data_IF_174338962218
#
_entry.id   IF_174338962218
#
_cell.length_a   1.000
_cell.length_b   1.000
_cell.length_c   1.000
_cell.angle_alpha   90.00
_cell.angle_beta   90.00
_cell.angle_gamma   90.00
#
_symmetry.space_group_name_H-M   'P 1'
#
loop_
_entity.id
_entity.type
_entity.pdbx_description
1 polymer ?
#
# COMPACT_ATOMS: atom_id res chain seq x y z
N UNK A 1 -44.30 4.73 36.97
CA UNK A 1 -45.07 3.96 35.75
C UNK A 1 -44.45 2.56 35.82
N UNK A 2 -44.94 1.16 35.40
CA UNK A 2 -44.10 0.24 35.49
C UNK A 2 -44.32 -0.51 33.85
N UNK A 3 -43.85 -0.13 32.77
CA UNK A 3 -43.83 -0.88 31.82
C UNK A 3 -43.99 -2.36 31.88
N UNK A 4 -44.83 -2.88 31.57
CA UNK A 4 -44.72 -4.22 30.91
C UNK A 4 -43.88 -5.14 30.51
N UNK A 5 -42.52 -5.73 31.02
CA UNK A 5 -41.80 -6.90 29.89
C UNK A 5 -42.24 -7.37 28.82
N UNK A 6 -43.70 -7.92 28.77
CA UNK A 6 -44.38 -8.32 28.22
C UNK A 6 -44.36 -7.97 26.87
N UNK A 7 -44.46 -6.33 26.67
CA UNK A 7 -44.63 -5.41 25.50
C UNK A 7 -43.19 -5.13 24.69
N UNK A 8 -42.21 -5.35 25.35
CA UNK A 8 -40.63 -5.20 24.66
C UNK A 8 -40.53 -6.33 24.18
N UNK A 9 -41.35 -7.90 24.61
CA UNK A 9 -40.64 -8.97 24.22
C UNK A 9 -41.67 -9.14 22.50
N UNK A 10 -43.22 -9.00 23.35
CA UNK A 10 -43.69 -9.09 22.00
C UNK A 10 -43.47 -8.18 20.95
N UNK A 11 -42.70 -6.94 21.05
CA UNK A 11 -41.91 -6.50 19.79
C UNK A 11 -40.75 -6.71 19.31
N UNK A 12 -39.86 -7.17 19.95
CA UNK A 12 -38.44 -8.60 19.53
C UNK A 12 -38.80 -9.76 18.76
N UNK A 13 -40.27 -10.46 19.02
CA UNK A 13 -40.74 -11.68 18.32
C UNK A 13 -41.35 -11.04 16.47
N UNK A 14 -41.87 -9.84 16.92
CA UNK A 14 -42.33 -9.48 15.56
C UNK A 14 -41.06 -9.04 14.43
N UNK A 15 -39.96 -8.66 15.08
CA UNK A 15 -39.00 -8.61 14.58
C UNK A 15 -37.95 -9.53 14.17
N UNK A 16 -37.84 -10.68 14.94
CA UNK A 16 -37.57 -12.02 14.68
C UNK A 16 -38.72 -12.67 13.38
N UNK A 17 -39.60 -12.62 13.52
CA UNK A 17 -40.47 -12.75 12.09
C UNK A 17 -40.36 -12.32 10.90
N UNK A 18 -40.21 -10.93 10.78
CA UNK A 18 -39.76 -10.38 9.79
C UNK A 18 -38.58 -10.38 8.79
N UNK A 19 -37.48 -11.13 9.69
CA UNK A 19 -36.38 -11.38 9.32
C UNK A 19 -36.24 -12.80 8.61
N UNK A 20 -36.74 -13.58 9.30
CA UNK A 20 -37.24 -14.85 8.41
C UNK A 20 -37.79 -14.53 6.86
N UNK A 21 -39.15 -13.75 7.34
CA UNK A 21 -40.13 -14.17 5.63
C UNK A 21 -38.57 -13.15 4.72
N UNK A 22 -37.71 -12.23 4.69
CA UNK A 22 -36.88 -10.97 4.07
C UNK A 22 -36.11 -12.18 3.01
N UNK A 23 -35.67 -13.67 4.57
CA UNK A 23 -34.34 -14.46 3.80
C UNK A 23 -35.28 -15.75 3.11
N UNK A 24 -36.34 -15.96 3.32
CA UNK A 24 -36.77 -16.82 2.08
C UNK A 24 -37.20 -16.53 0.54
N UNK A 25 -37.41 -14.89 0.59
CA UNK A 25 -37.86 -13.68 -0.36
C UNK A 25 -36.09 -13.42 -1.28
N UNK A 26 -35.25 -14.19 -0.75
CA UNK A 26 -33.88 -14.09 -1.37
C UNK A 26 -33.45 -15.74 -2.14
N UNK A 27 -34.01 -16.83 -0.89
CA UNK A 27 -33.65 -17.89 -1.90
C UNK A 27 -34.43 -17.84 -3.54
N UNK A 28 -36.27 -18.28 -3.45
CA UNK A 28 -36.73 -17.80 -4.20
C UNK A 28 -35.75 -17.08 -5.56
N UNK A 29 -35.63 -15.81 -5.68
CA UNK A 29 -35.29 -15.36 -6.62
C UNK A 29 -33.46 -15.49 -7.20
N UNK A 30 -32.68 -16.36 -6.28
CA UNK A 30 -31.76 -16.98 -6.80
C UNK A 30 -31.86 -18.62 -7.76
N UNK A 31 -32.50 -18.95 -7.56
CA UNK A 31 -33.37 -20.20 -8.49
C UNK A 31 -33.79 -19.68 -9.88
N UNK A 32 -34.04 -18.32 -9.41
CA UNK A 32 -35.21 -18.00 -10.99
C UNK A 32 -33.57 -17.70 -11.79
N UNK A 33 -31.82 -17.29 -11.64
CA UNK A 33 -31.23 -16.63 -12.70
C UNK A 33 -30.22 -17.77 -13.03
N UNK A 34 -30.65 -19.36 -12.52
CA UNK A 34 -29.57 -19.93 -13.29
C UNK A 34 -30.73 -21.14 -14.04
N UNK A 35 -31.39 -20.68 -14.72
CA UNK A 35 -32.23 -21.57 -15.60
C UNK A 35 -31.86 -21.14 -17.01
N UNK A 36 -30.94 -21.41 -17.62
CA UNK A 36 -30.79 -21.33 -19.77
C UNK A 36 -29.50 -21.81 -19.87
N UNK A 37 -29.45 -22.87 -20.34
CA UNK A 37 -28.61 -23.70 -21.41
C UNK A 37 -28.41 -23.38 -23.22
N UNK A 38 -27.47 -23.34 -23.31
CA UNK A 38 -27.37 -23.39 -24.66
C UNK A 38 -28.03 -22.57 -26.01
N UNK A 39 -27.17 -22.02 -27.13
CA UNK A 39 -26.91 -22.30 -28.05
C UNK A 39 -25.77 -22.57 -28.61
N UNK A 40 -25.35 -23.48 -29.50
CA UNK A 40 -24.11 -23.57 -30.07
C UNK A 40 -24.00 -22.46 -31.56
N UNK A 41 -23.00 -22.10 -31.96
CA UNK A 41 -22.47 -21.95 -33.46
C UNK A 41 -21.01 -22.02 -33.54
N UNK A 42 -21.34 -23.39 -34.02
CA UNK A 42 -19.82 -23.84 -35.03
C UNK A 42 -19.42 -22.90 -36.10
N UNK A 43 -17.98 -22.59 -36.03
CA UNK A 43 -17.26 -22.63 -37.32
C UNK A 43 -15.84 -22.82 -37.11
N UNK A 44 -15.24 -23.83 -38.40
CA UNK A 44 -13.85 -24.11 -38.11
C UNK A 44 -13.03 -23.21 -38.30
N UNK A 45 -11.48 -23.33 -37.91
CA UNK A 45 -10.45 -23.67 -38.91
C UNK A 45 -9.25 -24.65 -38.44
N UNK A 46 -9.23 -25.58 -39.40
CA UNK A 46 -8.25 -27.11 -39.05
C UNK A 46 -7.07 -26.31 -39.38
N UNK A 47 -6.01 -26.45 -38.84
CA UNK A 47 -4.28 -26.94 -39.98
C UNK A 47 -3.91 -28.23 -39.30
N UNK A 48 -3.28 -29.17 -40.09
CA UNK A 48 -2.30 -30.13 -39.58
C UNK A 48 -1.11 -29.83 -40.87
N UNK A 49 0.14 -30.01 -40.86
CA UNK A 49 1.25 -31.05 -39.82
C UNK A 49 2.49 -30.68 -40.05
N UNK A 50 3.59 -31.70 -39.55
CA UNK A 50 4.00 -32.23 -38.69
C UNK A 50 5.68 -31.98 -37.91
N UNK A 51 5.90 -32.22 -37.22
CA UNK A 51 7.43 -33.17 -37.00
C UNK A 51 8.35 -32.50 -37.13
N UNK A 52 9.63 -32.23 -36.61
CA UNK A 52 10.48 -32.62 -36.15
C UNK A 52 11.58 -32.67 -35.17
N UNK A 53 12.41 -33.94 -34.93
CA UNK A 53 13.42 -33.65 -33.46
C UNK A 53 14.79 -33.71 -34.18
N UNK A 54 15.22 -32.26 -33.82
CA UNK A 54 16.86 -33.25 -33.84
C UNK A 54 17.94 -32.21 -33.07
N UNK A 55 18.91 -32.25 -32.45
CA UNK A 55 20.10 -32.21 -31.72
C UNK A 55 20.96 -30.61 -31.89
N UNK A 56 20.80 -30.01 -30.47
CA UNK A 56 21.98 -29.85 -30.09
C UNK A 56 22.71 -28.73 -30.91
N UNK A 57 23.15 -27.30 -30.34
CA UNK A 57 24.67 -27.31 -30.45
C UNK A 57 24.61 -25.67 -29.63
N UNK A 58 26.06 -26.08 -29.06
CA UNK A 58 26.14 -25.49 -27.01
C UNK A 58 26.71 -23.53 -27.52
N UNK A 59 26.60 -22.75 -26.80
CA UNK A 59 27.20 -21.77 -26.94
C UNK A 59 26.96 -20.82 -25.24
N UNK A 60 28.09 -20.99 -24.24
CA UNK A 60 28.91 -20.25 -23.50
C UNK A 60 27.44 -19.65 -22.36
N UNK A 61 27.76 -19.80 -21.20
CA UNK A 61 27.20 -19.07 -20.00
C UNK A 61 28.07 -17.82 -19.92
N UNK A 62 26.49 -16.77 -20.15
CA UNK A 62 27.71 -15.25 -19.55
C UNK A 62 27.47 -14.86 -18.46
N UNK A 63 28.30 -15.01 -16.95
CA UNK A 63 28.05 -14.82 -16.05
C UNK A 63 28.31 -13.84 -15.64
N UNK A 64 27.12 -12.58 -15.45
CA UNK A 64 27.12 -11.34 -15.35
C UNK A 64 27.62 -11.01 -13.94
N UNK A 65 28.59 -10.63 -13.19
CA UNK A 65 29.04 -10.68 -12.00
C UNK A 65 28.06 -9.68 -11.33
N UNK A 66 26.99 -10.43 -10.21
CA UNK A 66 26.97 -9.50 -9.28
C UNK A 66 27.63 -8.78 -8.61
N UNK A 67 27.85 -7.50 -8.77
CA UNK A 67 28.89 -6.80 -7.60
C UNK A 67 28.34 -6.40 -6.06
N UNK A 68 28.36 -7.36 -5.51
CA UNK A 68 27.12 -6.91 -4.12
C UNK A 68 28.14 -5.93 -3.66
N UNK A 69 27.67 -4.70 -3.41
CA UNK A 69 28.29 -3.57 -2.92
C UNK A 69 27.94 -3.96 -1.38
N UNK A 70 29.06 -3.80 -0.78
CA UNK A 70 29.22 -4.14 1.16
C UNK A 70 28.39 -3.52 1.76
N UNK A 71 27.76 -4.80 2.53
CA UNK A 71 27.05 -3.98 3.71
C UNK A 71 28.15 -3.75 4.81
N UNK A 72 27.59 -2.30 5.46
CA UNK A 72 28.49 -2.12 6.89
C UNK A 72 27.53 -1.02 6.91
N UNK A 73 27.14 -1.70 8.51
CA UNK A 73 25.52 -1.29 9.44
C UNK A 73 26.59 -0.02 10.04
N UNK A 74 26.29 1.40 9.85
CA UNK A 74 26.35 2.12 10.75
C UNK A 74 25.66 3.04 10.16
N UNK A 75 25.72 4.79 10.41
CA UNK A 75 24.63 5.77 10.36
C UNK A 75 23.82 5.80 9.04
N UNK A 76 22.58 5.80 9.74
CA UNK A 76 21.29 6.28 8.85
C UNK A 76 20.73 7.06 9.56
N UNK A 77 20.58 8.69 8.54
CA UNK A 77 19.86 9.55 9.62
C UNK A 77 18.35 9.88 9.31
N UNK A 78 17.81 10.42 10.60
CA UNK A 78 16.55 10.96 10.51
C UNK A 78 16.64 11.83 9.87
N UNK A 79 16.01 12.68 8.46
CA UNK A 79 16.13 14.11 8.00
C UNK A 79 14.99 14.82 8.64
N UNK A 80 15.16 15.15 9.91
CA UNK A 80 14.53 16.40 10.36
C UNK A 80 14.99 17.78 9.71
N UNK A 81 14.04 17.74 8.13
CA UNK A 81 14.12 18.66 7.44
C UNK A 81 14.26 20.40 8.14
N UNK A 82 14.14 20.67 9.21
CA UNK A 82 13.95 22.68 9.07
C UNK A 82 15.67 22.04 9.62
N UNK A 83 16.41 22.31 8.40
CA UNK A 83 17.86 23.22 8.89
C UNK A 83 19.13 22.30 7.81
N UNK A 84 19.11 21.01 7.02
CA UNK A 84 19.82 20.70 6.48
C UNK A 84 20.41 21.24 5.00
N UNK A 85 21.51 21.31 4.92
CA UNK A 85 22.24 22.24 3.57
C UNK A 85 21.52 21.31 2.41
N UNK A 86 21.51 21.76 1.47
CA UNK A 86 21.21 20.92 -0.19
C UNK A 86 22.77 19.97 -0.13
N UNK A 87 23.62 19.84 -0.33
CA UNK A 87 24.97 19.26 0.02
C UNK A 87 24.79 17.86 1.12
N UNK A 88 24.13 18.25 2.02
CA UNK A 88 24.23 16.98 3.45
C UNK A 88 22.84 16.56 2.76
N UNK A 89 21.59 17.26 2.12
CA UNK A 89 20.18 16.25 1.53
C UNK A 89 21.00 14.75 0.50
N UNK A 90 22.05 15.91 -0.42
CA UNK A 90 22.32 15.01 -1.75
C UNK A 90 23.19 13.92 -1.09
N UNK A 91 24.14 13.99 -0.14
CA UNK A 91 24.70 12.73 0.36
C UNK A 91 23.77 12.13 1.36
N UNK A 92 22.88 12.20 2.13
CA UNK A 92 22.08 11.29 2.78
C UNK A 92 21.02 10.48 1.12
N UNK A 93 20.63 10.99 -0.20
CA UNK A 93 20.21 10.44 -1.21
C UNK A 93 21.47 9.59 -1.86
N UNK A 94 22.26 10.34 -1.87
CA UNK A 94 23.34 9.39 -2.33
C UNK A 94 23.67 8.01 -1.64
N UNK A 95 23.56 7.68 -0.32
CA UNK A 95 23.56 6.71 0.97
C UNK A 95 22.19 6.14 0.75
N UNK A 96 20.90 6.48 0.44
CA UNK A 96 20.08 5.34 0.20
C UNK A 96 19.94 4.92 -0.77
N UNK A 97 21.17 4.47 -1.59
CA UNK A 97 20.89 3.96 -2.93
C UNK A 97 20.87 2.41 -2.90
N UNK A 98 19.93 1.53 -2.46
CA UNK A 98 19.65 0.32 -1.95
C UNK A 98 19.92 -1.08 -3.28
N UNK A 99 19.76 0.09 -4.44
CA UNK A 99 20.34 -1.14 -5.53
C UNK A 99 20.37 0.11 -6.82
N UNK A 100 21.03 0.05 -7.77
CA UNK A 100 21.61 0.52 -9.43
C UNK A 100 22.22 -0.74 -9.67
N UNK A 101 21.01 -0.66 -11.32
CA UNK A 101 21.59 -1.34 -12.39
C UNK A 101 21.73 -0.42 -13.58
N UNK A 102 21.77 -1.21 -14.69
CA UNK A 102 21.82 -0.85 -15.86
C UNK A 102 20.78 0.07 -16.66
N UNK A 103 19.63 0.23 -15.74
CA UNK A 103 18.41 1.02 -16.26
C UNK A 103 17.56 1.87 -15.09
N UNK A 104 17.77 1.27 -14.07
CA UNK A 104 16.97 2.01 -12.26
C UNK A 104 18.31 2.02 -11.38
N UNK A 105 17.48 2.95 -10.61
CA UNK A 105 18.90 3.37 -9.08
C UNK A 105 17.33 3.26 -8.67
N UNK A 106 17.67 2.53 -7.17
CA UNK A 106 16.49 2.51 -6.19
C UNK A 106 16.78 2.99 -5.08
N UNK A 107 15.85 4.46 -4.46
CA UNK A 107 16.30 4.98 -3.32
C UNK A 107 15.38 4.45 -1.77
N UNK A 108 16.22 4.27 -1.16
CA UNK A 108 14.72 4.10 0.43
C UNK A 108 14.66 6.09 0.91
N UNK A 109 13.88 5.99 0.30
CA UNK A 109 12.88 7.89 1.01
C UNK A 109 13.02 7.61 2.04
N UNK A 110 13.11 8.61 2.84
CA UNK A 110 12.99 8.48 4.65
C UNK A 110 11.44 9.28 4.23
N UNK A 111 10.58 9.46 5.44
CA UNK A 111 9.56 10.23 6.00
C UNK A 111 9.94 11.55 5.76
N UNK A 112 8.61 12.49 5.13
CA UNK A 112 9.04 13.69 5.00
C UNK A 112 9.55 14.69 3.82
N UNK A 113 10.34 13.54 3.33
CA UNK A 113 10.92 14.20 1.75
C UNK A 113 10.13 14.03 0.68
N UNK A 114 9.48 14.86 0.22
CA UNK A 114 8.98 15.25 -1.29
C UNK A 114 9.95 14.43 -2.39
N UNK A 115 9.49 13.90 -3.12
CA UNK A 115 9.57 13.28 -4.66
C UNK A 115 9.70 15.19 -5.84
N UNK A 116 8.73 15.58 -5.91
CA UNK A 116 9.21 16.71 -6.55
C UNK A 116 8.58 17.80 -6.23
N UNK A 117 8.95 18.63 -5.12
CA UNK A 117 8.73 19.50 -4.42
C UNK A 117 7.31 19.88 -3.60
N UNK A 118 7.37 21.14 -3.28
CA UNK A 118 5.84 21.55 -2.66
C UNK A 118 5.42 22.73 -3.53
N UNK A 119 4.32 22.30 -3.84
CA UNK A 119 3.79 23.46 -4.71
C UNK A 119 3.16 24.92 -4.31
N UNK A 120 3.32 25.41 -2.71
CA UNK A 120 2.81 26.10 -1.71
C UNK A 120 3.92 26.68 -1.76
N UNK A 121 3.97 28.27 -2.01
CA UNK A 121 4.83 29.28 -1.42
C UNK A 121 5.70 29.04 0.22
N UNK A 122 4.60 29.09 0.93
CA UNK A 122 4.74 28.60 2.26
C UNK A 122 5.69 27.74 2.60
N UNK A 123 6.35 26.77 1.67
CA UNK A 123 7.32 25.42 2.25
C UNK A 123 8.66 26.45 0.91
N UNK A 124 8.42 27.13 0.57
CA UNK A 124 9.85 27.39 0.52
C UNK A 124 11.40 26.79 1.02
N UNK A 125 12.39 26.45 0.56
CA UNK A 125 13.71 25.72 0.77
C UNK A 125 13.71 24.54 1.58
N UNK A 126 12.24 23.54 0.97
CA UNK A 126 12.20 21.93 1.04
C UNK A 126 12.90 21.63 -0.01
N UNK A 127 13.52 20.84 0.31
CA UNK A 127 14.21 20.33 -0.63
C UNK A 127 13.51 18.88 -0.68
N UNK A 128 13.27 18.53 -2.29
CA UNK A 128 12.81 17.60 -2.86
C UNK A 128 14.15 16.55 -4.12
N UNK A 129 13.78 14.95 -3.98
CA UNK A 129 14.66 13.84 -4.38
C UNK A 129 14.84 14.76 -5.99
N UNK A 130 14.05 15.01 -6.94
CA UNK A 130 14.11 15.99 -8.30
C UNK A 130 15.34 17.25 -7.74
N UNK A 131 15.33 17.70 -6.95
CA UNK A 131 16.45 18.76 -7.00
C UNK A 131 17.80 18.14 -6.67
N UNK A 132 17.67 16.97 -6.30
CA UNK A 132 19.16 16.10 -6.25
C UNK A 132 19.67 15.28 -7.37
N UNK A 133 18.99 15.37 -8.19
CA UNK A 133 19.28 14.74 -9.88
C UNK A 133 20.09 14.89 -10.92
N UNK A 134 20.35 16.28 -10.37
CA UNK A 134 21.75 16.65 -11.62
C UNK A 134 22.96 16.19 -10.89
N UNK A 135 22.78 16.38 -9.19
CA UNK A 135 24.09 15.85 -8.67
C UNK A 135 24.35 14.64 -8.54
N UNK A 136 23.33 14.03 -8.71
CA UNK A 136 23.10 12.41 -8.45
C UNK A 136 23.91 11.31 -9.51
N UNK A 137 23.16 12.12 -11.18
CA UNK A 137 23.67 12.37 -12.42
C UNK A 137 25.17 11.90 -12.19
N UNK A 138 25.58 13.25 -12.11
CA UNK A 138 27.28 13.47 -11.77
C UNK A 138 27.76 13.17 -11.04
N UNK A 139 27.43 11.96 -9.69
CA UNK A 139 28.59 11.26 -8.96
C UNK A 139 28.04 9.54 -9.31
N UNK A 140 26.86 9.18 -10.39
CA UNK A 140 26.58 7.97 -10.61
C UNK A 140 27.01 8.19 -12.12
N UNK A 141 28.08 8.83 -12.54
CA UNK A 141 28.03 9.28 -14.26
C UNK A 141 27.82 8.79 -15.19
N UNK A 142 25.84 9.02 -14.87
CA UNK A 142 24.17 8.49 -15.73
C UNK A 142 24.16 9.94 -15.93
N UNK A 143 24.18 9.89 -16.96
CA UNK A 143 23.02 11.14 -17.75
C UNK A 143 21.74 10.74 -17.98
N UNK A 144 21.22 12.02 -17.67
CA UNK A 144 19.36 11.75 -17.62
C UNK A 144 18.66 10.74 -16.95
N UNK A 145 18.74 11.43 -15.28
CA UNK A 145 18.21 10.64 -14.53
C UNK A 145 16.83 11.16 -14.09
N UNK A 146 15.80 10.08 -14.25
CA UNK A 146 14.32 11.06 -14.71
C UNK A 146 14.09 9.94 -13.59
N UNK A 147 12.51 10.49 -12.40
CA UNK A 147 11.68 10.14 -11.65
C UNK A 147 10.92 8.93 -12.67
N UNK A 148 11.21 7.29 -12.06
CA UNK A 148 9.92 6.91 -12.80
C UNK A 148 9.13 6.15 -11.87
N UNK A 149 9.75 5.53 -10.80
CA UNK A 149 7.83 5.16 -9.75
C UNK A 149 8.41 6.42 -8.13
N UNK A 150 7.44 7.18 -8.32
CA UNK A 150 7.91 8.46 -6.80
C UNK A 150 6.94 7.29 -5.82
N UNK A 151 6.78 8.53 -5.00
CA UNK A 151 6.34 8.08 -3.43
C UNK A 151 5.83 9.60 -2.44
N UNK A 152 4.88 9.33 -2.30
CA UNK A 152 4.36 10.31 -1.13
C UNK A 152 5.31 11.22 -0.13
N UNK A 153 4.74 12.53 0.13
CA UNK A 153 6.09 12.54 1.47
C UNK A 153 5.93 12.29 2.68
N UNK A 154 4.48 11.54 2.63
CA UNK A 154 4.31 11.09 4.43
C UNK A 154 4.42 9.61 4.11
N UNK A 155 5.15 9.12 3.31
CA UNK A 155 5.73 7.50 3.00
C UNK A 155 7.13 7.38 3.33
N UNK A 156 7.36 6.58 4.09
CA UNK A 156 8.62 6.20 3.41
C UNK A 156 9.20 5.07 2.64
N UNK A 157 10.01 4.66 1.99
CA UNK A 157 10.29 3.65 1.68
C UNK A 157 10.94 3.41 0.07
N UNK A 158 10.86 2.61 -0.78
CA UNK A 158 11.60 2.27 -2.08
C UNK A 158 11.15 3.42 -3.44
N UNK A 159 11.90 4.38 -3.76
CA UNK A 159 11.73 5.13 -4.82
C UNK A 159 12.45 4.22 -6.29
N UNK A 160 11.69 4.60 -7.66
CA UNK A 160 12.69 4.34 -8.75
C UNK A 160 13.36 5.71 -9.32
N UNK A 161 14.36 5.29 -9.83
CA UNK A 161 14.73 6.89 -10.35
C UNK A 161 15.01 5.98 -12.06
N UNK A 162 14.85 5.93 -12.88
CA UNK A 162 15.58 5.30 -14.44
C UNK A 162 16.81 6.20 -14.75
N UNK A 163 17.27 5.68 -15.97
CA UNK A 163 19.16 6.08 -16.34
C UNK A 163 18.76 6.34 -18.10
N UNK A 164 17.61 7.54 -17.77
CA UNK A 164 17.02 8.33 -19.13
C UNK A 164 15.99 7.39 -19.17
N UNK A 165 15.25 8.21 -20.34
CA UNK A 165 14.03 7.84 -21.12
C UNK A 165 13.57 6.65 -21.92
N UNK A 166 14.34 5.58 -22.33
CA UNK A 166 14.57 4.56 -22.62
C UNK A 166 14.38 3.22 -21.32
N UNK A 167 15.01 3.69 -20.11
CA UNK A 167 14.67 2.76 -19.17
C UNK A 167 13.09 2.86 -18.54
N UNK A 168 13.24 4.40 -18.51
CA UNK A 168 11.37 4.72 -17.98
C UNK A 168 10.33 4.25 -19.08
N UNK A 169 10.81 4.35 -20.44
CA UNK A 169 10.03 3.51 -20.80
C UNK A 169 9.51 1.90 -20.79
N UNK A 170 10.88 1.01 -21.26
CA UNK A 170 10.93 -0.51 -19.92
C UNK A 170 9.85 -1.02 -18.46
N UNK A 171 10.11 0.78 -17.91
CA UNK A 171 9.72 0.19 -16.22
C UNK A 171 8.30 0.46 -16.71
N UNK A 172 7.97 1.84 -17.39
CA UNK A 172 6.32 2.10 -18.16
C UNK A 172 5.98 0.84 -18.64
N UNK A 173 6.29 0.09 -19.68
CA UNK A 173 5.71 -1.34 -20.10
C UNK A 173 5.55 -2.16 -19.17
N UNK A 174 6.66 -2.62 -17.96
CA UNK A 174 6.28 -3.63 -16.97
C UNK A 174 4.90 -3.45 -16.33
N UNK A 175 5.32 -2.27 -15.87
CA UNK A 175 4.25 -1.81 -14.89
C UNK A 175 2.51 -1.87 -16.01
N UNK A 176 2.45 -1.53 -17.10
CA UNK A 176 1.15 -1.53 -17.94
C UNK A 176 1.26 -3.37 -17.54
N UNK A 177 2.04 -4.16 -17.85
CA UNK A 177 2.01 -5.51 -18.38
C UNK A 177 1.69 -5.62 -16.66
N UNK A 178 1.98 -5.65 -15.59
CA UNK A 178 1.69 -6.36 -14.35
C UNK A 178 -0.17 -5.57 -13.90
N UNK A 179 -0.35 -4.30 -14.39
CA UNK A 179 -1.18 -3.59 -14.10
C UNK A 179 -2.34 -4.64 -14.85
N UNK A 180 -2.35 -4.96 -15.69
CA UNK A 180 -3.34 -5.91 -16.70
C UNK A 180 -3.72 -7.28 -16.37
N UNK A 181 -2.55 -7.66 -15.85
CA UNK A 181 -2.19 -9.07 -15.16
C UNK A 181 -2.92 -8.75 -13.49
N UNK A 182 -3.47 -7.58 -12.87
CA UNK A 182 -3.72 -7.56 -11.53
C UNK A 182 -2.47 -7.74 -10.64
N UNK A 183 -0.93 -7.88 -11.06
CA UNK A 183 0.17 -7.93 -10.00
C UNK A 183 0.30 -7.53 -9.07
N UNK A 184 0.57 -7.61 -8.02
CA UNK A 184 1.02 -7.16 -6.87
C UNK A 184 2.56 -6.17 -6.88
N UNK A 185 2.33 -5.66 -7.64
CA UNK A 185 4.00 -4.60 -7.76
C UNK A 185 4.50 -4.22 -6.20
N UNK A 186 3.61 -3.59 -5.99
CA UNK A 186 3.97 -2.73 -4.20
C UNK A 186 3.73 -3.52 -3.22
N UNK A 187 4.96 -3.41 -2.44
CA UNK A 187 4.26 -3.89 -1.04
C UNK A 187 4.68 -3.18 0.08
N UNK A 188 3.95 -2.97 0.96
CA UNK A 188 4.11 -2.08 2.37
C UNK A 188 4.23 -2.81 3.54
N UNK A 189 4.99 -2.52 3.91
CA UNK A 189 5.36 -2.80 5.90
C UNK A 189 4.13 -1.70 6.72
N UNK A 190 3.47 -2.04 7.38
CA UNK A 190 2.28 -1.20 7.87
C UNK A 190 2.13 -1.77 9.43
N UNK A 191 2.34 -0.36 10.77
CA UNK A 191 2.12 -0.82 11.73
C UNK A 191 0.42 -0.59 11.78
N UNK A 192 -0.67 -1.41 11.85
CA UNK A 192 -1.95 -1.09 12.31
C UNK A 192 -2.32 -1.31 13.71
N UNK A 193 -3.30 -0.71 14.17
CA UNK A 193 -4.22 -0.70 15.12
C UNK A 193 -5.44 -1.22 15.06
N UNK A 194 -5.89 -2.52 15.82
CA UNK A 194 -6.39 -3.18 15.36
C UNK A 194 -5.95 -4.26 14.90
N UNK A 195 -6.36 -5.85 14.30
CA UNK A 195 -5.94 -6.64 13.49
C UNK A 195 -7.02 -7.09 12.18
N UNK A 196 -6.27 -7.30 10.83
CA UNK A 196 -7.13 -6.66 9.25
C UNK A 196 -8.32 -7.99 10.20
N UNK A 197 -9.28 -7.73 9.80
CA UNK A 197 -10.36 -8.64 9.54
C UNK A 197 -10.91 -9.03 8.06
N UNK A 198 -10.01 -9.41 7.02
CA UNK A 198 -10.20 -9.62 5.84
C UNK A 198 -9.42 -11.10 5.45
N UNK A 199 -9.77 -12.11 4.38
CA UNK A 199 -8.99 -13.07 4.41
C UNK A 199 -7.17 -13.31 4.03
N UNK A 200 -6.80 -13.20 5.34
CA UNK A 200 -5.22 -12.90 5.52
C UNK A 200 -4.23 -14.06 4.71
N UNK A 201 -3.76 -13.54 3.59
CA UNK A 201 -2.79 -14.27 2.92
C UNK A 201 -3.38 -14.37 1.48
N UNK A 202 -4.52 -14.02 0.92
CA UNK A 202 -5.25 -14.51 -0.22
C UNK A 202 -5.11 -13.11 -0.97
N UNK A 203 -5.04 -13.12 -2.43
CA UNK A 203 -5.50 -12.32 -3.36
C UNK A 203 -6.86 -11.56 -3.13
N UNK A 204 -6.85 -10.48 -2.87
CA UNK A 204 -8.14 -10.07 -2.70
C UNK A 204 -8.43 -8.39 -3.69
N UNK A 205 -9.88 -8.29 -3.84
CA UNK A 205 -9.68 -6.58 -5.03
C UNK A 205 -10.89 -6.66 -4.56
N UNK A 206 -10.88 -4.79 -5.16
CA UNK A 206 -12.20 -3.80 -4.14
C UNK A 206 -12.28 -2.51 -4.95
N UNK A 207 -12.98 -1.55 -5.42
CA UNK A 207 -13.31 -0.96 -6.41
C UNK A 207 -13.14 0.25 -4.84
N UNK A 208 -12.13 1.16 -5.50
CA UNK A 208 -11.92 2.59 -4.25
C UNK A 208 -12.26 3.27 -5.62
N UNK A 209 -13.05 4.89 -4.71
CA UNK A 209 -13.80 5.67 -5.41
C UNK A 209 -13.25 6.92 -4.80
N UNK A 210 -12.82 8.11 -6.15
CA UNK A 210 -12.52 9.25 -5.26
C UNK A 210 -13.70 9.83 -4.95
N UNK A 211 -13.93 10.32 -3.88
CA UNK A 211 -15.52 11.69 -3.65
C UNK A 211 -15.30 12.60 -3.20
N UNK A 212 -16.18 13.85 -3.27
CA UNK A 212 -15.78 15.13 -2.27
C UNK A 212 -16.77 15.09 -1.41
N UNK A 213 -16.08 14.83 -0.01
CA UNK A 213 -16.58 14.85 1.47
C UNK A 213 -15.94 15.55 2.30
N UNK A 214 -16.72 16.24 3.16
CA UNK A 214 -15.96 17.01 4.56
C UNK A 214 -14.88 17.72 3.70
N UNK A 215 -15.78 18.44 2.87
CA UNK A 215 -14.53 19.27 2.18
C UNK A 215 -13.42 19.24 1.58
N UNK A 216 -13.08 18.00 1.09
CA UNK A 216 -12.17 17.45 0.54
C UNK A 216 -12.37 16.42 -0.31
N UNK A 217 -11.29 15.78 -1.23
CA UNK A 217 -11.03 14.69 -1.87
C UNK A 217 -10.16 13.67 -1.06
N UNK A 218 -11.89 12.94 -0.83
CA UNK A 218 -11.24 11.14 0.16
C UNK A 218 -11.23 9.95 -0.97
N UNK A 219 -10.80 8.72 -0.73
CA UNK A 219 -10.92 7.95 -1.15
C UNK A 219 -11.90 6.91 -0.14
N UNK A 220 -13.01 6.06 -1.07
CA UNK A 220 -14.04 5.87 -0.49
C UNK A 220 -14.36 4.00 -1.16
N UNK A 221 -14.12 3.29 -0.38
CA UNK A 221 -14.58 1.65 -1.00
C UNK A 221 -15.75 1.33 -1.34
N UNK A 222 -16.18 1.13 -2.33
CA UNK A 222 -17.65 0.99 -3.05
C UNK A 222 -17.48 -0.78 -3.67
N UNK A 223 -18.57 -1.35 -3.23
CA UNK A 223 -18.74 -2.46 -3.21
C UNK A 223 -19.26 -3.30 -4.72
N UNK A 224 -20.19 -2.40 -5.26
CA UNK A 224 -20.26 -2.31 -6.43
C UNK A 224 -19.73 -1.76 -7.89
N UNK A 225 -18.93 -1.99 -9.24
CA UNK A 225 -18.59 -2.00 -10.36
C UNK A 225 -19.38 -0.73 -10.49
N UNK A 226 -18.85 0.46 -10.59
CA UNK A 226 -19.52 1.39 -11.46
C UNK A 226 -18.38 1.82 -12.69
N UNK A 227 -18.86 1.40 -14.26
CA UNK A 227 -18.37 1.59 -15.02
C UNK A 227 -18.08 2.50 -15.82
N UNK A 228 -19.03 3.85 -15.36
CA UNK A 228 -19.20 5.27 -15.86
C UNK A 228 -18.33 5.55 -14.94
N UNK A 229 -18.02 5.37 -13.88
CA UNK A 229 -17.19 6.49 -12.84
C UNK A 229 -15.27 5.59 -13.24
N UNK A 230 -15.51 4.83 -13.76
CA UNK A 230 -14.37 3.90 -14.25
C UNK A 230 -13.91 4.43 -15.57
N UNK A 231 -14.59 4.61 -16.31
CA UNK A 231 -14.62 5.05 -17.31
C UNK A 231 -14.52 6.71 -17.57
N UNK A 232 -14.84 7.45 -16.63
CA UNK A 232 -14.19 9.02 -16.54
C UNK A 232 -12.97 9.15 -15.03
N UNK A 233 -12.54 8.36 -14.80
CA UNK A 233 -11.22 7.91 -14.25
C UNK A 233 -11.39 7.99 -12.90
N UNK A 234 -12.73 7.94 -12.20
CA UNK A 234 -12.91 8.80 -10.50
C UNK A 234 -13.27 7.47 -9.94
N UNK A 235 -13.31 5.91 -10.30
CA UNK A 235 -13.31 4.57 -9.91
C UNK A 235 -11.85 3.85 -10.54
N UNK A 236 -11.29 3.28 -9.14
CA UNK A 236 -10.20 1.93 -9.92
C UNK A 236 -10.73 0.67 -9.09
N UNK A 237 -10.50 -0.07 -9.80
CA UNK A 237 -10.10 -1.55 -8.96
C UNK A 237 -8.46 -1.87 -8.69
N UNK A 238 -8.47 -2.01 -7.48
CA UNK A 238 -7.72 -2.08 -6.71
C UNK A 238 -7.07 -3.66 -6.68
N UNK A 239 -6.41 -4.85 -6.80
CA UNK A 239 -6.24 -6.10 -6.52
C UNK A 239 -4.97 -5.80 -5.52
N UNK A 240 -5.26 -6.87 -3.97
CA UNK A 240 -4.27 -6.92 -2.93
C UNK A 240 -4.07 -7.67 -2.10
N UNK A 241 -3.05 -7.98 -1.57
CA UNK A 241 -3.26 -9.41 -0.27
C UNK A 241 -2.60 -8.54 1.15
N UNK A 242 -3.59 -9.06 2.10
CA UNK A 242 -2.59 -8.51 3.35
C UNK A 242 -1.91 -9.50 4.09
N UNK A 243 -1.41 -9.29 4.74
CA UNK A 243 -0.60 -10.95 5.48
C UNK A 243 -0.17 -10.36 7.01
N UNK A 244 -0.82 -10.38 7.47
CA UNK A 244 0.13 -10.33 9.06
C UNK A 244 0.95 -11.32 9.80
N UNK A 245 2.42 -10.44 9.94
CA UNK A 245 3.64 -10.84 10.42
C UNK A 245 3.77 -11.11 11.76
N UNK A 246 3.33 -9.75 12.60
CA UNK A 246 3.91 -10.06 14.02
C UNK A 246 1.70 -9.54 14.88
N UNK A 247 1.96 -9.96 15.61
CA UNK A 247 0.48 -9.18 16.60
C UNK A 247 0.91 -8.89 17.61
N UNK A 248 0.29 -7.95 18.69
CA UNK A 248 0.35 -7.52 20.23
C UNK A 248 -1.19 -7.18 20.40
N UNK A 249 -1.89 -8.46 21.13
CA UNK A 249 -3.08 -8.39 21.35
C UNK A 249 -3.94 -7.83 22.12
N UNK A 250 -2.42 -7.65 23.66
CA UNK A 250 -2.67 -6.75 24.53
C UNK A 250 -2.82 -5.16 24.32
N UNK A 251 -1.88 -4.56 23.03
CA UNK A 251 -2.43 -3.64 22.59
C UNK A 251 -3.10 -3.42 21.60
N UNK A 252 -3.36 -4.31 21.17
CA UNK A 252 -4.10 -3.95 20.05
C UNK A 252 -3.63 -3.60 18.71
N UNK A 253 -2.70 -3.92 18.35
CA UNK A 253 -1.87 -3.84 17.20
C UNK A 253 -1.01 -4.58 15.92
N UNK A 254 -0.90 -4.71 15.20
CA UNK A 254 -0.42 -5.53 14.12
C UNK A 254 0.49 -5.00 13.42
N UNK A 255 1.63 -5.68 13.12
CA UNK A 255 2.68 -5.71 11.44
C UNK A 255 1.94 -6.22 10.36
N UNK A 256 1.80 -5.82 9.40
CA UNK A 256 1.13 -6.43 8.12
C UNK A 256 1.91 -5.94 7.18
N UNK A 257 1.77 -6.72 6.19
CA UNK A 257 2.53 -6.52 4.83
C UNK A 257 1.36 -6.58 3.78
N UNK A 258 1.08 -5.48 3.16
CA UNK A 258 0.14 -5.29 2.00
C UNK A 258 0.77 -4.97 0.68
N UNK A 259 0.58 -5.80 0.26
CA UNK A 259 1.03 -6.18 -1.27
C UNK A 259 -0.52 -5.59 -2.07
N UNK A 260 0.10 -4.93 -3.35
CA UNK A 260 -0.60 -3.66 -4.29
C UNK A 260 -0.37 -3.49 -5.75
N UNK A 261 -1.31 -3.92 -6.35
CA UNK A 261 -1.31 -3.29 -7.80
C UNK A 261 -1.36 -1.89 -8.16
N UNK A 262 -1.64 -1.54 -7.35
CA UNK A 262 -2.08 0.25 -7.55
C UNK A 262 -1.70 1.12 -6.31
N UNK A 263 -0.89 1.72 -5.60
CA UNK A 263 -0.94 3.20 -4.88
C UNK A 263 -1.60 3.85 -5.53
N UNK A 264 -2.84 4.10 -5.32
CA UNK A 264 -3.15 5.96 -5.38
C UNK A 264 -4.32 6.01 -4.93
N UNK A 265 -4.32 7.25 -4.26
CA UNK A 265 -5.73 7.66 -3.44
C UNK A 265 -5.48 6.90 -1.90
N UNK A 266 -4.65 7.24 -1.28
CA UNK A 266 -4.33 6.16 -0.29
C UNK A 266 -5.00 4.82 -0.62
N UNK A 267 -4.88 4.31 -1.07
CA UNK A 267 -5.27 3.41 -0.99
C UNK A 267 -5.11 2.05 -0.20
N UNK A 268 -4.13 2.15 0.47
CA UNK A 268 -3.43 1.06 1.58
C UNK A 268 -4.30 1.56 2.94
N UNK A 269 -3.84 2.89 3.17
CA UNK A 269 -5.11 3.09 4.37
C UNK A 269 -6.62 3.19 4.35
N UNK A 270 -7.03 3.60 3.31
CA UNK A 270 -8.68 3.08 2.68
C UNK A 270 -9.06 1.79 2.77
N UNK A 271 -7.96 0.98 2.39
CA UNK A 271 -8.18 -0.47 2.74
C UNK A 271 -8.19 -0.96 4.12
N UNK A 272 -6.89 -0.97 4.42
CA UNK A 272 -7.18 -1.08 6.21
C UNK A 272 -7.67 -0.69 7.00
N UNK A 273 -8.19 0.49 6.77
CA UNK A 273 -9.76 1.28 7.78
C UNK A 273 -10.72 0.58 7.46
N UNK A 274 -11.12 0.40 5.97
CA UNK A 274 -11.93 -0.62 5.85
C UNK A 274 -12.18 -2.33 6.87
N UNK A 275 -10.84 -2.78 6.63
CA UNK A 275 -11.05 -4.40 7.06
C UNK A 275 -10.62 -3.91 8.43
N UNK A 276 -10.69 -2.64 9.38
CA UNK A 276 -11.09 -2.86 10.63
C UNK A 276 -9.65 -2.80 11.64
N UNK A 277 -8.65 -2.15 10.34
CA UNK A 277 -7.19 -2.43 11.90
C UNK A 277 -6.48 -1.06 10.60
N UNK A 278 -6.82 0.16 10.86
CA UNK A 278 -6.27 1.21 10.29
C UNK A 278 -4.93 1.51 10.66
N UNK A 279 -3.99 2.31 9.76
CA UNK A 279 -2.69 2.24 9.84
C UNK A 279 -2.40 3.27 11.35
N UNK A 280 -1.46 3.14 11.69
CA UNK A 280 -0.83 3.58 13.28
C UNK A 280 -0.40 5.70 12.59
N UNK A 281 -0.74 6.21 13.10
CA UNK A 281 -0.80 7.49 12.14
C UNK A 281 -1.53 8.39 10.80
N UNK A 282 -2.35 7.48 11.12
CA UNK A 282 -3.78 8.20 10.17
C UNK A 282 -4.95 8.91 11.06
N UNK A 283 -3.95 10.01 10.35
CA UNK A 283 -5.62 11.40 10.98
C UNK A 283 -6.37 11.60 9.29
N UNK A 284 -6.95 10.39 8.56
CA UNK A 284 -7.56 10.94 7.97
C UNK A 284 -8.86 9.77 7.25
N UNK A 285 -8.42 8.63 7.31
CA UNK A 285 -9.29 7.09 7.33
C UNK A 285 -9.46 6.44 8.55
N UNK A 286 -8.78 6.62 9.32
CA UNK A 286 -8.77 5.82 10.77
C UNK A 286 -10.32 5.64 11.29
N UNK A 287 -11.10 7.25 11.28
CA UNK A 287 -12.34 7.01 12.04
C UNK A 287 -13.63 6.80 11.69
N UNK A 288 -12.92 5.71 10.66
CA UNK A 288 -13.87 4.82 9.65
C UNK A 288 -14.28 3.45 10.80
N UNK A 289 -12.87 3.06 11.13
CA UNK A 289 -13.01 2.02 12.22
C UNK A 289 -13.31 2.34 13.83
N UNK A 290 -14.20 2.11 14.38
CA UNK A 290 -14.78 2.28 15.64
C UNK A 290 -14.68 1.51 16.59
N UNK A 291 -15.37 1.50 17.95
CA UNK A 291 -15.68 0.25 18.92
C UNK A 291 -17.05 0.56 19.22
N UNK A 292 -17.61 -0.41 19.68
CA UNK A 292 -18.95 -0.66 19.86
C UNK A 292 -18.48 -1.40 21.09
N UNK A 293 -18.91 -1.02 22.73
CA UNK A 293 -18.46 -2.23 23.86
C UNK A 293 -16.97 -2.92 23.74
N UNK A 294 -16.15 -2.36 23.00
CA UNK A 294 -14.82 -3.48 22.54
C UNK A 294 -14.80 -3.96 21.15
N UNK A 295 -16.51 -4.19 20.42
CA UNK A 295 -16.28 -5.28 19.82
C UNK A 295 -15.36 -3.83 18.26
N UNK A 296 -14.99 -4.22 17.03
CA UNK A 296 -14.55 -3.07 16.16
C UNK A 296 -15.74 -3.29 15.11
N UNK A 297 -15.99 -2.23 14.98
CA UNK A 297 -17.31 -1.90 13.51
C UNK A 297 -16.75 -0.79 12.56
N UNK A 298 -17.42 -0.88 11.13
CA UNK A 298 -17.08 -0.52 10.14
C UNK A 298 -17.84 1.25 10.16
N UNK A 299 -17.45 2.07 10.28
CA UNK A 299 -18.69 3.59 9.78
C UNK A 299 -18.49 3.82 8.49
N UNK A 300 -19.38 4.96 7.76
CA UNK A 300 -19.70 5.19 6.31
C UNK A 300 -18.30 6.47 6.43
N UNK A 301 -17.89 6.61 5.14
CA UNK A 301 -17.01 8.02 5.35
C UNK A 301 -17.96 8.92 4.43
N UNK A 302 -19.01 8.60 4.54
CA UNK A 302 -20.37 10.00 4.44
C UNK A 302 -20.31 10.43 5.60
N UNK A 303 -20.91 9.71 6.34
CA UNK A 303 -21.04 9.95 8.03
C UNK A 303 -19.88 10.50 9.14
N UNK A 304 -18.96 10.19 9.22
CA UNK A 304 -17.79 10.65 10.12
C UNK A 304 -16.94 11.18 8.99
N UNK A 305 -16.01 12.44 9.65
CA UNK A 305 -15.35 12.89 8.98
C UNK A 305 -13.71 12.70 9.63
N UNK A 306 -12.45 12.89 8.66
CA UNK A 306 -11.62 12.86 9.30
C UNK A 306 -11.49 13.63 10.61
N UNK A 307 -10.76 12.42 11.43
CA UNK A 307 -10.41 13.15 13.14
C UNK A 307 -9.12 12.63 13.68
N UNK A 308 -8.20 13.15 14.37
CA UNK A 308 -7.11 12.55 15.13
C UNK A 308 -7.74 10.80 15.21
N UNK A 309 -6.62 10.32 15.29
CA UNK A 309 -7.05 8.96 15.12
C UNK A 309 -7.32 8.12 17.01
N UNK A 310 -8.22 7.80 17.30
CA UNK A 310 -8.57 7.32 18.19
C UNK A 310 -7.81 5.69 18.65
N UNK A 311 -6.33 5.83 19.69
CA UNK A 311 -5.76 4.80 20.34
C UNK A 311 -6.66 3.63 21.31
N UNK A 312 -6.45 2.72 21.31
CA UNK A 312 -7.15 1.96 22.90
C UNK A 312 -6.23 2.45 23.59
N UNK A 313 -6.55 2.79 24.93
CA UNK A 313 -5.68 3.47 26.19
C UNK A 313 -4.56 2.72 26.47
N UNK A 314 -4.38 1.07 26.28
CA UNK A 314 -3.18 0.78 26.88
C UNK A 314 -1.84 1.09 25.16
N UNK A 315 -2.44 1.21 24.42
CA UNK A 315 -1.52 1.58 22.94
C UNK A 315 -1.55 2.87 23.34
N UNK A 316 -2.12 3.76 23.75
CA UNK A 316 -1.99 5.60 23.94
C UNK A 316 -0.72 5.53 24.85
N UNK A 317 -0.70 4.73 26.11
CA UNK A 317 -0.20 4.55 27.12
C UNK A 317 1.69 4.43 26.93
N UNK A 318 1.64 3.26 25.84
CA UNK A 318 2.51 2.67 25.22
C UNK A 318 3.26 3.60 24.35
N UNK A 319 2.94 4.68 23.50
CA UNK A 319 3.51 5.04 22.77
C UNK A 319 4.08 6.55 23.38
N UNK A 320 2.59 7.09 24.74
CA UNK A 320 3.40 7.76 25.64
C UNK A 320 4.71 7.56 26.46
N UNK A 321 5.43 6.24 26.64
CA UNK A 321 6.69 5.98 27.20
C UNK A 321 7.50 5.54 25.91
N UNK A 322 7.09 5.57 24.75
CA UNK A 322 8.33 5.53 23.83
C UNK A 322 8.60 6.72 23.24
N UNK A 323 7.60 8.30 23.22
CA UNK A 323 8.02 9.13 22.63
C UNK A 323 6.59 10.10 23.03
N UNK A 324 6.76 10.74 24.64
CA UNK A 324 5.84 11.68 25.34
C UNK A 324 5.80 12.65 24.27
N UNK A 325 6.50 13.42 23.52
CA UNK A 325 6.12 14.15 21.97
C UNK A 325 5.27 13.56 20.99
N UNK A 326 4.81 12.52 20.69
CA UNK A 326 3.93 11.70 20.20
C UNK A 326 2.19 11.89 20.33
N UNK A 327 2.16 12.22 21.61
CA UNK A 327 0.36 12.55 22.06
C UNK A 327 0.46 13.68 22.31
N UNK A 328 1.29 14.92 21.93
CA UNK A 328 1.18 16.00 22.28
C UNK A 328 0.25 16.70 21.59
N UNK A 329 -0.51 17.72 21.41
CA UNK A 329 -1.26 18.57 19.84
C UNK A 329 -0.32 19.03 19.22
N UNK A 330 0.88 19.22 19.31
CA UNK A 330 1.89 20.18 19.16
C UNK A 330 2.64 19.09 17.41
N UNK A 331 2.71 17.87 18.12
CA UNK A 331 3.04 17.08 17.04
C UNK A 331 2.27 15.84 16.20
N UNK A 332 1.66 15.61 15.16
CA UNK A 332 0.99 14.80 14.68
C UNK A 332 1.94 13.62 15.08
N UNK A 333 1.91 12.31 14.86
CA UNK A 333 2.64 10.81 14.94
C UNK A 333 2.87 10.40 13.41
N UNK A 334 3.89 10.43 12.85
CA UNK A 334 3.86 9.97 11.65
C UNK A 334 3.44 8.54 10.87
N UNK A 335 2.88 8.45 10.01
CA UNK A 335 2.06 7.41 9.37
C UNK A 335 3.15 6.16 9.37
N UNK A 336 2.77 5.44 10.01
CA UNK A 336 3.22 4.18 10.16
C UNK A 336 3.66 3.10 8.90
N UNK A 337 4.36 3.52 7.80
CA UNK A 337 4.00 2.95 6.52
C UNK A 337 5.13 2.87 5.66
N UNK A 338 5.88 2.09 5.43
CA UNK A 338 6.85 2.09 4.81
C UNK A 338 6.83 1.20 3.16
N UNK A 339 7.00 1.60 2.18
CA UNK A 339 6.77 0.60 1.06
C UNK A 339 8.43 -0.32 0.95
N UNK A 340 8.63 -1.54 1.33
CA UNK A 340 9.75 -2.25 1.76
C UNK A 340 9.97 -2.75 0.44
N UNK A 341 9.38 -3.27 -0.37
CA UNK A 341 9.27 -4.09 -1.76
C UNK A 341 9.15 -3.86 -3.16
N UNK A 342 9.18 -3.99 -3.63
CA UNK A 342 8.95 -3.87 -5.11
C UNK A 342 9.29 -4.93 -5.63
N UNK A 343 8.34 -5.66 -6.90
CA UNK A 343 8.55 -6.44 -7.95
C UNK A 343 8.17 -6.28 -9.27
N UNK A 344 9.07 -6.32 -10.07
CA UNK A 344 9.42 -5.87 -11.12
C UNK A 344 9.31 -7.07 -12.24
N UNK A 345 8.21 -8.06 -12.66
CA UNK A 345 7.93 -8.85 -13.79
C UNK A 345 8.31 -8.06 -15.43
N UNK A 346 9.34 -8.75 -15.97
CA UNK A 346 9.45 -8.67 -17.04
C UNK A 346 10.25 -7.40 -17.25
N UNK A 347 10.96 -6.98 -16.33
CA UNK A 347 12.07 -5.78 -16.46
C UNK A 347 13.46 -6.15 -16.52
N UNK A 348 14.20 -5.73 -16.87
CA UNK A 348 14.10 -4.78 -17.94
C UNK A 348 13.59 -5.15 -19.26
N UNK A 349 13.37 -6.79 -19.59
CA UNK A 349 13.09 -7.24 -20.91
C UNK A 349 11.86 -8.14 -20.58
N UNK A 350 11.46 -9.01 -21.10
CA UNK A 350 10.13 -9.40 -21.25
C UNK A 350 10.52 -10.74 -20.86
N UNK A 351 11.74 -11.07 -20.82
CA UNK A 351 12.18 -12.74 -20.18
C UNK A 351 12.70 -12.63 -19.45
N UNK A 352 13.06 -11.63 -18.96
CA UNK A 352 13.62 -11.26 -17.61
C UNK A 352 13.21 -11.87 -16.66
N UNK A 353 14.20 -12.39 -15.48
CA UNK A 353 13.29 -12.74 -14.00
C UNK A 353 13.04 -11.96 -13.25
N UNK A 354 12.33 -12.01 -13.11
CA UNK A 354 11.30 -10.74 -11.67
C UNK A 354 12.50 -10.20 -10.92
N UNK A 355 12.48 -8.73 -10.89
CA UNK A 355 13.47 -7.83 -10.23
C UNK A 355 12.50 -7.82 -9.08
N UNK A 356 13.33 -8.11 -7.85
CA UNK A 356 12.93 -7.82 -6.23
C UNK A 356 13.59 -6.71 -5.95
N UNK A 357 13.38 -6.10 -5.70
CA UNK A 357 13.77 -4.63 -4.80
C UNK A 357 13.40 -4.22 -3.63
N UNK A 358 14.30 -4.48 -2.39
CA UNK A 358 13.88 -3.73 -1.15
C UNK A 358 14.57 -3.45 -0.23
N UNK A 359 14.34 -2.18 0.41
CA UNK A 359 14.31 -1.53 1.39
C UNK A 359 14.45 -1.85 3.11
N UNK A 360 15.77 -1.60 3.46
CA UNK A 360 15.77 -1.73 5.32
C UNK A 360 14.47 -0.48 6.03
N UNK A 361 13.88 -1.21 6.94
CA UNK A 361 12.68 -0.16 7.47
C UNK A 361 13.70 1.07 8.10
N UNK A 362 13.21 2.32 8.06
CA UNK A 362 13.62 3.98 9.46
C UNK A 362 13.91 2.91 10.39
N UNK A 363 15.21 3.87 11.35
CA UNK A 363 15.22 3.41 12.73
C UNK A 363 14.10 3.67 13.39
N UNK A 364 13.59 4.67 13.36
CA UNK A 364 12.41 5.22 14.34
C UNK A 364 11.02 3.81 14.28
N UNK A 365 10.64 3.16 13.03
CA UNK A 365 10.12 2.09 12.33
C UNK A 365 10.27 1.00 13.13
N UNK A 366 12.03 0.52 13.35
CA UNK A 366 12.27 -0.34 13.96
C UNK A 366 12.37 -0.43 15.49
N UNK A 367 12.53 0.79 15.90
CA UNK A 367 12.56 0.89 17.49
C UNK A 367 11.32 0.88 17.71
N UNK A 368 10.13 1.60 17.60
CA UNK A 368 8.76 1.33 17.70
C UNK A 368 7.91 0.14 17.14
N UNK A 369 8.82 -0.57 16.31
CA UNK A 369 8.20 -2.34 16.59
C UNK A 369 8.50 -3.44 17.95
N UNK A 370 10.32 -3.13 17.57
CA UNK A 370 10.27 -3.34 19.13
C UNK A 370 9.88 -2.88 20.48
N UNK A 371 9.40 -1.04 20.22
CA UNK A 371 8.24 -0.78 21.81
C UNK A 371 7.25 -2.09 21.75
N UNK A 372 6.28 -1.83 20.88
CA UNK A 372 5.10 -2.20 20.65
C UNK A 372 5.37 -3.84 20.58
N UNK A 373 6.20 -4.20 21.15
CA UNK A 373 6.20 -5.81 20.92
C UNK A 373 5.88 -6.94 19.39
N UNK A 374 6.13 -6.17 18.12
CA UNK A 374 6.25 -6.66 16.75
C UNK A 374 7.06 -7.26 16.07
N UNK A 375 7.21 -8.28 17.03
CA UNK A 375 8.79 -9.28 16.65
C UNK A 375 8.64 -9.53 14.98
N UNK A 376 9.80 -9.32 14.08
CA UNK A 376 9.63 -10.14 13.17
C UNK A 376 11.11 -9.95 12.29
N UNK A 377 11.10 -10.85 11.54
CA UNK A 377 12.93 -10.97 10.98
C UNK A 377 13.59 -9.77 9.94
N UNK A 378 12.28 -8.70 9.84
CA UNK A 378 12.87 -7.40 9.38
C UNK A 378 13.16 -6.53 10.40
N UNK A 379 13.76 -7.14 11.66
CA UNK A 379 13.53 -5.92 12.95
C UNK A 379 15.31 -6.78 13.59
N UNK A 380 16.63 -6.59 12.65
CA UNK A 380 17.66 -7.10 12.51
C UNK A 380 18.65 -5.52 11.90
#
# INVERSE_FOLDING_TARGET
MKCSYRTLLNAFQRCLGHALILDRRLEHKTTLLYGSKKKLSSNCFENKAQSRTRSGTSSKSATSKVSSISNRPENYFDLDHKGSTSAQFIEAAYKSIVHSDDDIIALNKPVGVSVHGSRSPSQAGSSAVIDSLSELSRRLQTPDLEIGLSLKSFYSGLILICKGSKSKGKLDLALKFAASQKLQVLSYLVISVGIPTCPLGTDLSTYIRREFLHNREMSVIQEQNNNTARKSGSMMLASFRVQTLSTNEDLGVSLVEVSINKDKWESVETILSHWLSPVLGDNIYSSRAQYLMGVPFRTSAHTVPPTQQRLPARLQAALEDYDPGLTETSRSMPLCMHRHKISLSRFPRKDSVPLILTAPLPLHFVSLLKHLGLNTKYVH
#
